data_IF_833127015433
#
_entry.id   IF_833127015433
#
_cell.length_a   1.000
_cell.length_b   1.000
_cell.length_c   1.000
_cell.angle_alpha   90.00
_cell.angle_beta   90.00
_cell.angle_gamma   90.00
#
_symmetry.space_group_name_H-M   'P 1'
#
loop_
_entity.id
_entity.type
_entity.pdbx_description
1 polymer ?
#
# COMPACT_ATOMS: atom_id res chain seq x y z
N UNK A 1 -5.67 -2.90 -19.78
CA UNK A 1 -4.50 -2.20 -20.86
C UNK A 1 -4.88 -2.99 -22.27
N UNK A 2 -5.10 -2.23 -23.40
CA UNK A 2 -5.10 -2.60 -24.56
C UNK A 2 -4.34 -3.60 -25.24
N UNK A 3 -4.27 -4.85 -25.54
CA UNK A 3 -3.64 -5.96 -25.87
C UNK A 3 -3.11 -6.40 -24.96
N UNK A 4 -3.33 -6.44 -23.56
CA UNK A 4 -2.58 -6.55 -22.61
C UNK A 4 -3.65 -7.79 -21.62
N UNK A 5 -5.16 -7.65 -22.31
CA UNK A 5 -6.15 -8.46 -21.62
C UNK A 5 -5.87 -9.44 -20.73
N UNK A 6 -6.23 -10.47 -19.82
CA UNK A 6 -6.64 -11.15 -18.94
C UNK A 6 -7.04 -12.76 -19.87
N UNK A 7 -6.44 -13.87 -19.92
CA UNK A 7 -7.28 -14.71 -20.53
C UNK A 7 -7.47 -15.82 -19.72
N UNK A 8 -7.24 -16.09 -18.21
CA UNK A 8 -7.52 -16.50 -17.58
C UNK A 8 -7.00 -17.75 -17.47
N UNK A 9 -6.33 -17.78 -17.82
CA UNK A 9 -5.55 -19.31 -17.79
C UNK A 9 -3.88 -19.03 -17.72
N UNK A 10 -3.71 -17.93 -19.00
CA UNK A 10 -2.04 -17.52 -18.51
C UNK A 10 -1.57 -16.71 -17.87
N UNK A 11 -2.52 -15.20 -18.60
CA UNK A 11 -2.57 -14.66 -18.31
C UNK A 11 -3.39 -13.85 -16.93
N UNK A 12 -3.38 -13.83 -15.63
CA UNK A 12 -4.09 -14.18 -14.75
C UNK A 12 -4.64 -12.53 -14.28
N UNK A 13 -5.70 -12.72 -13.40
CA UNK A 13 -5.89 -11.67 -12.37
C UNK A 13 -5.99 -12.04 -11.06
N UNK A 14 -6.01 -11.12 -10.14
CA UNK A 14 -5.93 -11.73 -8.77
C UNK A 14 -6.78 -12.85 -8.32
N UNK A 15 -7.69 -12.83 -8.81
CA UNK A 15 -8.55 -14.08 -8.58
C UNK A 15 -7.73 -15.62 -9.04
N UNK A 16 -7.11 -16.00 -10.10
CA UNK A 16 -6.41 -16.91 -10.95
C UNK A 16 -5.24 -16.87 -9.74
N UNK A 17 -4.54 -16.02 -9.79
CA UNK A 17 -3.39 -15.53 -8.82
C UNK A 17 -3.64 -15.92 -7.60
N UNK A 18 -5.53 -15.99 -6.59
CA UNK A 18 -5.23 -16.44 -5.38
C UNK A 18 -5.03 -18.25 -5.49
N UNK A 19 -5.94 -18.77 -6.78
CA UNK A 19 -5.87 -20.21 -6.58
C UNK A 19 -5.62 -20.76 -7.88
N UNK A 20 -4.75 -20.89 -7.91
CA UNK A 20 -3.65 -21.19 -9.33
C UNK A 20 -4.11 -22.92 -9.53
N UNK A 21 -4.64 -23.49 -10.26
CA UNK A 21 -4.55 -24.88 -10.49
C UNK A 21 -3.50 -25.50 -10.77
N UNK A 22 -1.93 -25.00 -10.33
CA UNK A 22 -0.80 -25.23 -10.34
C UNK A 22 0.25 -24.16 -10.15
N UNK A 23 1.34 -24.55 -9.19
CA UNK A 23 2.47 -23.38 -8.76
C UNK A 23 3.77 -23.14 -10.24
N UNK A 24 3.44 -22.00 -10.91
CA UNK A 24 4.07 -21.79 -12.19
C UNK A 24 5.69 -22.08 -11.60
N UNK A 25 6.59 -21.74 -12.45
CA UNK A 25 8.27 -22.01 -12.07
C UNK A 25 8.36 -20.89 -12.74
N UNK A 26 8.60 -19.87 -13.35
CA UNK A 26 8.24 -19.00 -13.33
C UNK A 26 7.24 -17.26 -13.65
N UNK A 27 7.66 -16.22 -12.80
CA UNK A 27 5.62 -15.10 -13.04
C UNK A 27 6.32 -13.84 -13.23
N UNK A 28 5.85 -13.48 -14.20
CA UNK A 28 5.80 -12.09 -14.44
C UNK A 28 4.94 -10.92 -13.93
N UNK A 29 4.47 -10.34 -12.63
CA UNK A 29 3.78 -9.31 -12.49
C UNK A 29 3.75 -7.67 -12.78
N UNK A 30 2.80 -7.45 -13.50
CA UNK A 30 2.65 -6.03 -14.09
C UNK A 30 2.26 -5.17 -13.58
N UNK A 31 2.64 -4.22 -12.66
CA UNK A 31 2.02 -3.26 -11.45
C UNK A 31 2.59 -3.63 -10.49
N UNK A 32 3.42 -2.48 -9.66
CA UNK A 32 4.11 -2.37 -8.38
C UNK A 32 3.61 -2.33 -6.74
N UNK A 33 2.11 -1.69 -7.34
CA UNK A 33 1.49 -1.44 -6.26
C UNK A 33 1.52 -2.41 -4.78
N UNK A 34 0.36 -2.25 -3.87
CA UNK A 34 0.24 -3.61 -3.29
C UNK A 34 -0.04 -4.82 -3.40
N UNK A 35 -0.80 -4.89 -4.36
CA UNK A 35 -1.57 -6.19 -5.01
C UNK A 35 -0.20 -7.18 -5.50
N UNK A 36 0.72 -6.07 -6.80
CA UNK A 36 1.30 -6.62 -7.01
C UNK A 36 2.58 -7.26 -6.66
N UNK A 37 3.25 -6.42 -5.38
CA UNK A 37 3.75 -6.65 -4.51
C UNK A 37 3.43 -7.57 -3.73
N UNK A 38 2.30 -7.87 -3.08
CA UNK A 38 1.93 -9.25 -2.14
C UNK A 38 2.43 -10.53 -2.60
N UNK A 39 1.29 -10.36 -4.42
CA UNK A 39 1.71 -11.61 -5.08
C UNK A 39 3.16 -12.02 -5.48
N UNK A 40 4.14 -10.92 -6.18
CA UNK A 40 5.34 -11.03 -5.82
C UNK A 40 6.28 -11.82 -4.92
N UNK A 41 5.50 -11.41 -3.58
CA UNK A 41 6.56 -11.91 -2.65
C UNK A 41 5.99 -13.55 -2.15
N UNK A 42 4.39 -13.64 -1.97
CA UNK A 42 3.70 -14.77 -2.45
C UNK A 42 4.25 -16.22 -2.73
N UNK A 43 4.36 -15.60 -3.99
CA UNK A 43 4.89 -16.43 -5.32
C UNK A 43 6.08 -16.87 -4.96
N UNK A 44 7.16 -15.48 -4.55
CA UNK A 44 9.03 -15.58 -4.95
C UNK A 44 8.84 -16.93 -3.25
N UNK A 45 7.96 -16.57 -1.89
CA UNK A 45 8.38 -17.11 -1.00
C UNK A 45 7.80 -18.62 -1.06
N UNK A 46 6.88 -19.27 -2.49
CA UNK A 46 7.00 -20.56 -2.67
C UNK A 46 8.25 -21.08 -3.58
N UNK A 47 8.97 -20.07 -3.87
CA UNK A 47 10.00 -20.38 -4.72
C UNK A 47 9.91 -20.07 -6.22
N UNK A 48 8.68 -19.47 -6.84
CA UNK A 48 8.84 -19.20 -8.16
C UNK A 48 9.85 -17.90 -8.18
N UNK A 49 10.36 -18.26 -9.95
CA UNK A 49 11.63 -17.20 -10.20
C UNK A 49 10.55 -16.19 -10.64
N UNK A 50 10.06 -14.65 -9.85
CA UNK A 50 9.94 -13.54 -9.90
C UNK A 50 10.11 -12.40 -10.74
N UNK A 51 9.52 -11.86 -11.81
CA UNK A 51 9.86 -10.34 -12.07
C UNK A 51 8.90 -9.59 -12.06
N UNK A 52 9.20 -7.91 -11.68
CA UNK A 52 8.04 -7.39 -11.75
C UNK A 52 8.47 -5.99 -12.45
N UNK A 53 7.13 -5.70 -13.43
CA UNK A 53 7.66 -4.64 -14.14
C UNK A 53 6.52 -3.23 -13.26
N UNK A 54 7.34 -2.34 -13.83
CA UNK A 54 6.68 -0.93 -12.94
C UNK A 54 6.51 0.07 -13.88
N UNK A 55 5.38 0.49 -14.33
CA UNK A 55 5.72 1.67 -15.36
C UNK A 55 6.21 3.34 -14.43
N UNK A 56 6.27 3.22 -13.38
CA UNK A 56 6.89 4.38 -12.97
C UNK A 56 8.26 4.30 -12.18
N UNK A 57 9.07 4.95 -11.83
CA UNK A 57 10.40 4.79 -11.16
C UNK A 57 11.05 4.28 -9.84
N UNK A 58 10.06 4.05 -9.41
CA UNK A 58 10.05 3.50 -8.71
C UNK A 58 8.66 1.99 -8.48
N UNK A 59 9.18 0.96 -7.33
CA UNK A 59 7.78 0.34 -6.96
C UNK A 59 7.21 1.49 -5.89
N UNK A 60 5.47 0.57 -5.41
CA UNK A 60 5.33 0.89 -4.12
C UNK A 60 5.14 2.48 -4.57
N UNK A 61 4.29 2.55 -5.40
CA UNK A 61 4.57 4.78 -5.74
C UNK A 61 4.02 5.46 -5.08
N UNK A 62 2.93 5.25 -4.21
CA UNK A 62 2.38 5.64 -3.00
C UNK A 62 2.85 5.62 -1.81
N UNK A 63 3.10 4.78 -1.86
CA UNK A 63 4.24 4.73 -0.13
C UNK A 63 5.40 5.68 -0.15
N UNK A 64 5.96 6.26 1.26
CA UNK A 64 6.98 7.02 0.91
C UNK A 64 8.56 6.65 0.89
N UNK A 65 9.07 7.41 -0.13
CA UNK A 65 10.26 7.01 -0.88
C UNK A 65 11.42 6.19 -0.38
N UNK A 66 11.53 6.55 1.00
CA UNK A 66 12.74 5.77 1.85
C UNK A 66 12.21 4.58 2.30
N UNK A 67 10.55 4.04 2.52
CA UNK A 67 10.15 2.86 2.69
C UNK A 67 10.38 2.16 1.42
N UNK A 68 9.50 2.66 -0.23
CA UNK A 68 9.75 2.03 -1.38
C UNK A 68 10.87 1.83 -1.64
N UNK A 69 12.24 2.88 -1.44
CA UNK A 69 14.06 2.20 -1.64
C UNK A 69 13.99 0.85 -0.74
N UNK A 70 14.02 1.08 0.70
CA UNK A 70 14.39 -0.28 1.35
C UNK A 70 13.24 -1.33 0.96
N UNK A 71 12.30 -1.60 0.78
CA UNK A 71 11.28 -2.45 0.08
C UNK A 71 11.78 -3.08 -1.72
N UNK A 72 12.74 -2.36 -2.34
CA UNK A 72 13.46 -2.38 -3.89
C UNK A 72 14.30 -3.63 -3.11
N UNK A 73 15.14 -2.88 -1.91
CA UNK A 73 16.73 -3.43 -1.72
C UNK A 73 16.22 -4.81 -1.07
N UNK A 74 15.28 -4.97 -0.04
CA UNK A 74 14.96 -6.41 0.41
C UNK A 74 14.24 -7.10 -0.35
N UNK A 75 13.55 -6.53 -1.44
CA UNK A 75 12.68 -7.62 -2.56
C UNK A 75 14.25 -7.99 -3.32
N UNK A 76 15.06 -7.27 -4.02
CA UNK A 76 15.84 -7.86 -4.87
C UNK A 76 17.08 -9.15 -4.24
N UNK A 77 17.42 -8.54 -2.64
CA UNK A 77 18.15 -9.67 -2.18
C UNK A 77 17.26 -10.98 -1.76
N UNK A 78 16.21 -11.22 -2.13
CA UNK A 78 14.97 -12.24 -2.37
C UNK A 78 15.41 -12.90 -3.48
N UNK A 79 15.54 -12.32 -4.93
CA UNK A 79 15.77 -12.58 -5.75
C UNK A 79 14.56 -12.71 -6.56
N UNK A 80 13.76 -11.42 -6.28
CA UNK A 80 12.71 -11.05 -7.49
C UNK A 80 13.44 -9.84 -8.33
N UNK A 81 13.53 -9.97 -9.49
CA UNK A 81 13.59 -8.98 -10.48
C UNK A 81 12.91 -7.97 -10.95
N UNK A 82 13.28 -6.79 -10.73
CA UNK A 82 12.46 -5.32 -10.91
C UNK A 82 12.65 -4.77 -11.61
N UNK A 83 12.00 -3.99 -12.62
CA UNK A 83 12.07 -3.37 -13.58
C UNK A 83 10.99 -2.17 -13.69
N UNK A 84 12.01 -1.18 -12.93
CA UNK A 84 11.08 0.59 -12.89
C UNK A 84 11.18 1.26 -14.04
N UNK A 85 10.30 2.07 -14.40
CA UNK A 85 10.22 2.88 -15.33
C UNK A 85 10.15 2.22 -16.40
N UNK A 86 9.65 0.84 -16.81
CA UNK A 86 9.61 -0.08 -17.86
C UNK A 86 8.15 -0.16 -17.98
N UNK A 87 7.94 -0.28 -19.63
CA UNK A 87 6.26 -0.74 -20.03
C UNK A 87 6.70 -1.92 -20.29
N UNK A 88 5.63 -2.93 -20.11
CA UNK A 88 5.13 -4.12 -21.16
C UNK A 88 4.37 -3.27 -22.63
N UNK A 89 4.72 -3.81 -23.23
CA UNK A 89 3.95 -3.72 -24.78
C UNK A 89 3.01 -4.20 -25.65
N UNK A 90 3.97 -5.86 -25.08
CA UNK A 90 3.12 -6.92 -25.72
C UNK A 90 2.87 -7.96 -24.93
N UNK A 91 1.97 -9.08 -24.99
CA UNK A 91 1.84 -10.64 -24.67
C UNK A 91 1.64 -11.59 -25.70
N UNK A 92 2.08 -12.33 -25.72
CA UNK A 92 1.82 -13.00 -26.76
C UNK A 92 2.57 -14.53 -26.39
N UNK A 93 1.66 -15.20 -27.01
CA UNK A 93 1.54 -16.98 -25.72
C UNK A 93 3.04 -17.68 -26.52
N UNK A 94 3.68 -18.40 -26.27
CA UNK A 94 4.52 -19.35 -26.62
C UNK A 94 4.47 -20.75 -26.95
N UNK A 95 4.60 -21.72 -27.88
CA UNK A 95 4.64 -23.16 -28.23
C UNK A 95 4.36 -24.11 -27.19
N UNK A 96 5.50 -23.77 -26.23
CA UNK A 96 5.41 -24.46 -25.16
C UNK A 96 4.73 -24.19 -23.67
N UNK A 97 4.00 -23.41 -23.77
CA UNK A 97 2.71 -23.24 -23.12
C UNK A 97 2.65 -21.87 -22.01
N UNK A 98 3.80 -20.77 -22.28
CA UNK A 98 4.39 -19.66 -21.34
C UNK A 98 3.39 -18.94 -22.36
N UNK A 99 4.52 -17.30 -21.58
CA UNK A 99 3.88 -16.09 -22.28
C UNK A 99 5.32 -15.44 -22.76
N UNK A 100 5.38 -14.89 -23.86
CA UNK A 100 6.41 -14.08 -24.24
C UNK A 100 5.82 -12.90 -23.46
N UNK A 101 6.54 -11.74 -23.37
CA UNK A 101 6.36 -10.65 -22.89
C UNK A 101 7.92 -9.72 -23.54
N UNK A 102 7.08 -8.47 -24.36
CA UNK A 102 7.85 -7.32 -24.74
C UNK A 102 8.04 -6.06 -24.33
N UNK A 103 8.98 -5.45 -23.69
CA UNK A 103 9.13 -4.67 -22.64
C UNK A 103 9.47 -3.44 -23.05
N UNK A 104 9.54 -2.64 -23.23
CA UNK A 104 10.17 -1.68 -23.50
C UNK A 104 10.64 -0.84 -21.74
N UNK A 105 12.21 -0.68 -21.89
CA UNK A 105 13.31 -0.66 -20.45
C UNK A 105 13.11 0.99 -20.35
N UNK A 106 13.98 1.46 -19.18
CA UNK A 106 13.96 2.73 -18.97
C UNK A 106 14.41 3.39 -19.75
N UNK A 107 15.83 2.94 -20.35
CA UNK A 107 16.46 3.80 -21.32
C UNK A 107 16.45 3.51 -22.60
N UNK A 108 14.97 3.33 -22.86
CA UNK A 108 14.23 2.88 -24.18
C UNK A 108 14.62 1.53 -25.38
N UNK A 109 15.25 0.86 -24.65
CA UNK A 109 15.39 -0.38 -25.46
C UNK A 109 13.85 -1.34 -25.06
N UNK A 110 14.16 -2.02 -26.18
CA UNK A 110 12.96 -3.54 -26.01
C UNK A 110 14.11 -4.66 -25.19
N UNK A 111 13.28 -5.40 -24.44
CA UNK A 111 13.66 -6.22 -23.60
C UNK A 111 12.57 -7.42 -24.30
N UNK A 112 13.02 -8.82 -24.12
CA UNK A 112 11.81 -9.90 -23.75
C UNK A 112 12.15 -10.50 -23.02
N UNK A 113 10.96 -10.83 -22.23
CA UNK A 113 10.90 -12.10 -20.84
C UNK A 113 10.30 -13.24 -21.95
N UNK A 114 10.47 -14.51 -21.03
CA UNK A 114 9.82 -15.82 -21.02
C UNK A 114 9.42 -16.24 -19.78
N UNK A 115 8.16 -16.22 -19.75
CA UNK A 115 7.84 -16.94 -18.11
C UNK A 115 6.29 -18.09 -18.39
N UNK A 116 5.54 -18.59 -17.20
CA UNK A 116 4.64 -19.32 -17.77
C UNK A 116 3.64 -18.86 -17.69
N UNK A 117 3.44 -17.62 -16.38
CA UNK A 117 2.49 -17.01 -16.32
C UNK A 117 2.71 -15.53 -15.95
N UNK A 118 1.46 -14.63 -16.15
CA UNK A 118 1.33 -13.21 -16.05
C UNK A 118 0.46 -12.97 -14.75
N UNK A 119 0.93 -12.06 -14.14
CA UNK A 119 -0.38 -11.35 -13.66
C UNK A 119 -0.51 -9.62 -13.56
N UNK A 120 -1.78 -9.09 -13.77
CA UNK A 120 -2.55 -8.19 -14.16
C UNK A 120 -2.35 -7.55 -12.63
N UNK A 121 -1.79 -6.49 -12.44
CA UNK A 121 -1.87 -5.80 -11.22
C UNK A 121 -1.64 -4.72 -11.72
N UNK A 122 -2.45 -3.89 -12.40
CA UNK A 122 -1.85 -2.51 -12.64
C UNK A 122 -3.68 -1.66 -12.46
N UNK A 123 -4.27 -1.45 -11.24
CA UNK A 123 -4.99 -0.89 -10.70
C UNK A 123 -6.47 -1.82 -10.94
N UNK A 124 -7.39 -1.03 -10.43
CA UNK A 124 -8.72 -1.40 -9.93
C UNK A 124 -9.64 -0.36 -10.14
N UNK A 125 -10.90 -0.65 -10.91
CA UNK A 125 -12.03 -0.16 -11.30
C UNK A 125 -13.32 -0.21 -10.40
N UNK A 126 -14.28 0.72 -10.13
CA UNK A 126 -15.16 -0.19 -9.70
C UNK A 126 -16.48 -1.24 -10.34
N UNK A 127 -16.65 -2.14 -10.06
CA UNK A 127 -17.84 -2.93 -10.56
C UNK A 127 -19.25 -1.71 -11.11
N UNK A 128 -19.49 -0.86 -11.69
CA UNK A 128 -20.75 -0.11 -12.13
C UNK A 128 -21.15 -0.56 -13.45
N UNK A 129 -20.77 -1.32 -14.39
CA UNK A 129 -21.40 -1.91 -15.55
C UNK A 129 -23.26 -2.18 -14.98
N UNK A 130 -23.66 -1.88 -15.95
CA UNK A 130 -24.75 -2.64 -16.07
C UNK A 130 -25.96 -2.42 -15.13
N UNK A 131 -25.62 -1.53 -13.91
CA UNK A 131 -26.21 -1.38 -12.58
C UNK A 131 -27.28 -0.04 -12.72
N UNK A 132 -27.44 0.42 -14.32
CA UNK A 132 -28.45 1.74 -14.45
C UNK A 132 -28.43 2.46 -13.83
N UNK A 133 -27.08 2.74 -13.22
CA UNK A 133 -26.54 4.44 -12.24
C UNK A 133 -27.23 5.46 -13.00
N UNK A 134 -26.64 5.75 -13.92
CA UNK A 134 -26.76 7.11 -14.72
C UNK A 134 -28.67 7.29 -14.81
N UNK A 135 -29.09 6.23 -15.30
CA UNK A 135 -30.86 6.15 -15.22
C UNK A 135 -31.54 6.78 -13.96
N UNK A 136 -31.01 6.64 -13.22
CA UNK A 136 -31.16 6.72 -11.64
C UNK A 136 -30.11 8.21 -10.91
N UNK A 137 -29.56 9.06 -11.62
CA UNK A 137 -29.45 10.85 -11.39
C UNK A 137 -27.98 10.12 -10.57
N UNK A 138 -27.13 8.67 -10.46
CA UNK A 138 -26.07 8.56 -10.08
C UNK A 138 -24.58 8.78 -10.88
N UNK A 139 -23.72 9.63 -10.45
CA UNK A 139 -22.68 10.14 -11.58
C UNK A 139 -21.43 8.80 -11.11
N UNK A 140 -21.05 8.48 -12.61
CA UNK A 140 -19.88 7.67 -12.31
C UNK A 140 -18.74 8.29 -12.82
N UNK A 141 -17.44 8.63 -12.41
CA UNK A 141 -16.35 9.43 -12.71
C UNK A 141 -15.24 8.24 -12.63
N UNK A 142 -14.70 7.85 -13.87
CA UNK A 142 -13.46 6.97 -13.75
C UNK A 142 -13.70 5.48 -13.30
N UNK A 143 -14.79 5.09 -13.76
CA UNK A 143 -14.79 3.80 -12.87
C UNK A 143 -15.60 4.10 -11.70
N UNK A 144 -15.81 4.78 -11.03
CA UNK A 144 -16.21 4.82 -9.79
C UNK A 144 -17.59 5.75 -9.54
N UNK A 145 -17.92 5.57 -8.27
CA UNK A 145 -19.45 6.28 -8.14
C UNK A 145 -19.24 7.49 -7.19
N UNK A 146 -19.39 8.55 -7.86
CA UNK A 146 -19.18 9.99 -7.08
C UNK A 146 -19.70 9.93 -5.93
N UNK A 147 -19.27 10.31 -4.97
CA UNK A 147 -20.18 10.57 -3.56
C UNK A 147 -19.45 12.15 -2.51
N UNK A 148 -20.47 11.94 -1.92
CA UNK A 148 -20.15 13.44 -0.87
C UNK A 148 -19.33 12.92 0.30
N UNK A 149 -18.85 13.43 1.24
CA UNK A 149 -17.94 13.37 2.55
C UNK A 149 -19.05 12.52 3.68
N UNK A 150 -20.59 12.52 3.09
CA UNK A 150 -21.47 10.88 3.95
C UNK A 150 -21.80 10.14 3.09
N UNK A 151 -20.94 9.62 2.12
CA UNK A 151 -21.57 8.67 1.07
C UNK A 151 -22.68 8.40 0.45
N UNK A 152 -23.40 9.79 0.45
CA UNK A 152 -24.39 10.52 -0.90
C UNK A 152 -24.19 10.36 -2.45
N UNK A 153 -24.87 10.05 -3.28
CA UNK A 153 -24.59 9.92 -4.26
C UNK A 153 -25.62 11.12 -4.85
N UNK A 154 -25.81 11.16 -5.99
CA UNK A 154 -26.16 12.34 -7.00
C UNK A 154 -28.02 11.93 -6.71
N UNK A 155 -28.47 10.60 -6.34
CA UNK A 155 -29.85 10.02 -6.48
C UNK A 155 -30.01 10.03 -4.81
N UNK A 156 -31.52 10.75 -4.50
CA UNK A 156 -31.72 11.19 -3.25
C UNK A 156 -32.32 9.13 -2.69
N UNK A 157 -31.93 9.10 -1.24
CA UNK A 157 -31.76 8.00 -0.94
C UNK A 157 -31.11 6.58 -1.36
N UNK A 158 -29.92 7.18 -2.28
CA UNK A 158 -29.40 6.03 -3.06
C UNK A 158 -27.67 6.72 -2.16
N UNK A 159 -26.79 5.83 -1.51
CA UNK A 159 -25.33 5.60 -0.99
C UNK A 159 -24.54 4.83 -1.63
N UNK A 160 -23.21 5.24 -1.98
CA UNK A 160 -22.23 3.98 -2.28
C UNK A 160 -21.26 4.22 -1.22
N UNK A 161 -20.60 2.81 -1.03
CA UNK A 161 -19.44 3.01 0.13
C UNK A 161 -18.74 1.73 -0.56
N UNK A 162 -17.42 2.19 -0.11
CA UNK A 162 -16.37 1.07 -0.47
C UNK A 162 -15.93 0.92 -1.53
N UNK A 163 -15.27 -0.23 -2.17
CA UNK A 163 -14.15 0.09 -3.36
C UNK A 163 -14.66 0.34 -4.63
N UNK A 164 -16.12 0.76 -4.87
CA UNK A 164 -17.07 1.48 -5.69
C UNK A 164 -17.04 2.67 -5.61
N UNK A 165 -16.62 3.24 -4.62
CA UNK A 165 -16.51 5.06 -4.74
C UNK A 165 -14.92 5.34 -5.05
N UNK A 166 -13.93 4.62 -4.72
CA UNK A 166 -12.41 5.15 -5.12
C UNK A 166 -11.67 4.67 -4.22
N UNK A 167 -9.91 4.90 -4.30
CA UNK A 167 -9.22 4.45 -3.35
C UNK A 167 -9.04 5.48 -1.47
N UNK A 168 -8.55 5.43 -1.10
CA UNK A 168 -8.18 4.08 -0.92
C UNK A 168 -9.11 2.29 -0.99
N UNK A 169 -8.59 1.41 -1.63
CA UNK A 169 -9.74 0.10 -1.97
C UNK A 169 -9.23 -0.66 -0.73
N UNK A 170 -9.79 -0.71 0.64
CA UNK A 170 -9.37 -1.22 1.73
C UNK A 170 -10.95 -1.60 2.78
N UNK A 171 -10.74 -2.88 2.95
CA UNK A 171 -11.99 -3.41 3.57
C UNK A 171 -11.99 -2.33 5.09
N UNK A 172 -11.11 -1.91 5.63
CA UNK A 172 -11.54 -1.39 6.72
C UNK A 172 -11.69 0.24 6.32
N UNK A 173 -11.51 0.57 5.48
CA UNK A 173 -12.15 2.34 5.13
C UNK A 173 -13.65 1.77 4.56
N UNK A 174 -13.59 0.88 3.64
CA UNK A 174 -15.39 0.30 3.40
C UNK A 174 -16.42 0.12 4.74
N UNK A 175 -15.62 -0.51 6.08
CA UNK A 175 -16.86 -0.64 7.16
C UNK A 175 -16.95 0.14 7.62
N UNK A 176 -15.66 1.42 8.17
CA UNK A 176 -16.23 2.76 8.59
C UNK A 176 -17.00 3.33 7.59
N UNK A 177 -16.74 3.70 6.46
CA UNK A 177 -17.80 4.16 5.24
C UNK A 177 -19.17 3.99 5.84
N UNK A 178 -19.22 2.68 6.12
CA UNK A 178 -20.30 2.06 5.82
C UNK A 178 -20.97 2.60 7.58
N UNK A 179 -20.18 2.27 8.86
CA UNK A 179 -21.36 2.86 9.75
C UNK A 179 -21.00 4.33 9.50
N UNK A 180 -20.36 5.21 9.32
CA UNK A 180 -20.88 6.99 9.29
C UNK A 180 -21.66 7.21 8.31
N UNK A 181 -22.15 6.06 7.15
CA UNK A 181 -23.20 6.31 6.36
C UNK A 181 -24.46 5.91 7.15
N UNK A 182 -24.97 5.10 7.64
CA UNK A 182 -26.03 4.52 8.75
C UNK A 182 -26.43 5.65 9.52
N UNK A 183 -25.14 5.70 10.52
CA UNK A 183 -25.51 6.61 11.82
C UNK A 183 -25.75 8.34 11.22
N UNK A 184 -25.16 8.37 10.49
CA UNK A 184 -25.44 9.95 9.37
C UNK A 184 -27.31 9.72 9.25
N UNK A 185 -27.45 8.49 8.01
CA UNK A 185 -29.02 8.65 7.87
C UNK A 185 -29.99 8.12 8.82
N UNK A 186 -29.25 7.71 10.23
CA UNK A 186 -30.15 7.58 11.37
C UNK A 186 -30.08 8.86 11.98
N UNK A 187 -29.41 9.89 11.76
CA UNK A 187 -29.78 11.58 12.42
C UNK A 187 -28.58 11.33 13.96
N UNK A 188 -27.65 10.40 14.24
CA UNK A 188 -27.24 10.43 15.54
C UNK A 188 -26.27 11.85 15.14
N UNK A 189 -25.77 12.34 16.20
CA UNK A 189 -25.14 13.41 16.95
C UNK A 189 -23.57 13.25 16.72
N UNK A 190 -22.51 13.81 16.66
CA UNK A 190 -21.38 13.72 16.98
C UNK A 190 -20.91 12.78 15.72
N UNK A 191 -21.56 12.16 14.68
CA UNK A 191 -21.07 11.76 13.29
C UNK A 191 -20.08 13.09 12.58
N UNK A 192 -18.72 12.28 12.37
CA UNK A 192 -17.78 12.91 11.19
C UNK A 192 -17.77 12.33 10.04
N UNK A 193 -16.92 13.16 8.84
CA UNK A 193 -17.02 12.24 7.67
C UNK A 193 -15.70 11.82 8.01
N UNK A 194 -15.29 11.29 7.28
CA UNK A 194 -13.94 10.11 7.27
C UNK A 194 -12.69 10.95 6.92
N UNK A 195 -11.68 11.20 7.45
CA UNK A 195 -10.05 11.46 6.94
C UNK A 195 -9.63 10.77 6.11
N UNK A 196 -9.13 10.77 4.98
CA UNK A 196 -8.59 9.65 4.54
C UNK A 196 -6.73 9.55 5.01
N UNK A 197 -6.76 10.31 5.18
CA UNK A 197 -5.34 10.40 5.79
C UNK A 197 -5.14 9.76 7.48
N UNK A 198 -6.56 9.57 8.14
CA UNK A 198 -6.14 8.00 9.20
C UNK A 198 -6.46 7.57 8.58
N UNK A 199 -6.89 6.71 7.50
CA UNK A 199 -6.86 5.41 7.03
C UNK A 199 -5.25 4.36 7.01
N UNK A 200 -5.33 3.95 8.01
CA UNK A 200 -4.13 3.35 7.83
C UNK A 200 -3.73 2.28 6.27
N UNK A 201 -2.60 1.88 5.63
CA UNK A 201 -2.74 1.26 4.94
C UNK A 201 -1.37 0.06 5.05
N UNK A 202 -1.63 -1.38 4.27
CA UNK A 202 -0.62 -2.52 4.74
C UNK A 202 -0.58 -2.80 3.34
N UNK A 203 0.66 -3.55 3.36
CA UNK A 203 1.21 -4.19 2.07
C UNK A 203 1.63 -5.54 3.09
N UNK A 204 0.60 -6.68 2.68
CA UNK A 204 0.89 -8.14 3.23
C UNK A 204 2.01 -8.85 2.34
N UNK A 205 3.16 -7.98 2.64
CA UNK A 205 4.42 -8.65 1.66
C UNK A 205 5.73 -9.11 3.00
N UNK A 206 7.12 -9.84 2.52
CA UNK A 206 7.95 -9.99 3.15
C UNK A 206 9.08 -9.22 3.06
N UNK A 207 9.72 -8.13 3.75
CA UNK A 207 9.55 -7.87 4.96
C UNK A 207 7.66 -6.65 4.80
N UNK A 208 6.90 -7.01 5.82
CA UNK A 208 5.84 -5.94 5.64
C UNK A 208 5.88 -5.09 5.35
N UNK A 209 4.41 -4.03 4.63
CA UNK A 209 5.22 -2.29 4.82
C UNK A 209 3.36 -1.71 5.37
N UNK A 210 3.48 -0.64 6.13
CA UNK A 210 2.42 -0.33 6.44
C UNK A 210 2.75 1.33 6.59
N UNK A 211 1.74 2.15 6.63
CA UNK A 211 1.50 3.59 6.36
C UNK A 211 0.29 4.02 6.85
N UNK A 212 0.41 5.49 7.63
CA UNK A 212 -0.88 5.95 8.08
C UNK A 212 -0.16 7.66 7.43
N UNK A 213 -1.23 8.38 7.12
CA UNK A 213 -0.94 10.27 6.88
C UNK A 213 -0.15 10.47 5.62
N UNK A 214 0.95 11.22 5.78
CA UNK A 214 1.13 12.10 4.70
C UNK A 214 2.84 11.77 4.43
N UNK A 215 3.33 10.93 3.52
CA UNK A 215 4.43 11.09 3.37
C UNK A 215 5.63 12.00 3.69
N UNK A 216 7.01 12.20 3.60
CA UNK A 216 7.33 13.30 3.64
C UNK A 216 7.80 14.69 2.45
N UNK A 217 7.79 13.83 1.67
CA UNK A 217 7.24 14.57 0.22
C UNK A 217 6.06 15.15 0.55
N UNK A 218 5.16 14.46 0.58
CA UNK A 218 3.57 15.32 0.49
C UNK A 218 3.61 16.32 1.69
N UNK A 219 3.62 16.25 2.71
CA UNK A 219 3.94 16.91 3.64
C UNK A 219 5.10 18.20 3.66
N UNK A 220 6.40 18.34 2.98
CA UNK A 220 6.82 19.18 2.77
C UNK A 220 6.09 19.80 1.24
N UNK A 221 5.53 19.61 0.95
CA UNK A 221 4.91 20.08 -0.67
C UNK A 221 3.59 20.96 0.01
N UNK A 222 3.18 20.66 1.26
CA UNK A 222 2.05 21.41 1.84
C UNK A 222 2.22 22.26 2.67
N UNK A 223 3.96 22.62 2.02
CA UNK A 223 4.35 23.54 3.22
C UNK A 223 5.12 23.18 4.57
N UNK A 224 4.64 21.82 5.08
CA UNK A 224 4.86 21.73 6.57
C UNK A 224 6.68 21.89 6.65
N UNK A 225 6.50 22.71 8.38
CA UNK A 225 7.98 22.47 8.56
C UNK A 225 8.48 21.29 9.68
N UNK A 226 9.30 20.18 8.79
CA UNK A 226 9.02 18.75 9.25
C UNK A 226 10.28 18.58 10.78
N UNK A 227 10.01 17.32 11.53
CA UNK A 227 10.73 16.98 11.92
C UNK A 227 10.32 15.32 11.78
N UNK A 228 11.64 14.77 11.45
CA UNK A 228 11.52 13.19 11.04
C UNK A 228 12.68 12.43 11.63
N UNK A 229 11.58 11.31 12.09
CA UNK A 229 12.53 10.67 13.02
C UNK A 229 12.45 9.11 12.59
N UNK A 230 13.89 8.36 12.65
CA UNK A 230 14.02 6.63 12.04
C UNK A 230 14.77 6.04 13.14
N UNK A 231 14.07 5.10 12.77
CA UNK A 231 14.45 3.86 13.99
C UNK A 231 14.81 2.49 13.14
N UNK A 232 16.10 1.55 12.99
CA UNK A 232 16.20 0.95 11.91
C UNK A 232 16.01 -0.17 13.22
N UNK A 233 15.17 -1.63 12.19
CA UNK A 233 15.31 -2.90 13.02
C UNK A 233 16.77 -2.99 13.89
N UNK A 234 17.65 -3.39 12.93
CA UNK A 234 18.67 -3.53 13.50
C UNK A 234 19.33 -3.00 14.92
N UNK A 235 19.00 -2.05 15.12
CA UNK A 235 18.90 -1.24 16.60
C UNK A 235 18.02 -1.77 17.79
N UNK A 236 17.40 -2.65 17.63
CA UNK A 236 15.66 -3.24 18.48
C UNK A 236 16.30 -4.60 18.82
N UNK A 237 16.08 -4.89 20.16
CA UNK A 237 16.42 -6.21 20.94
C UNK A 237 15.90 -7.44 20.62
N UNK A 238 14.47 -7.01 20.31
CA UNK A 238 13.43 -7.73 19.91
C UNK A 238 13.41 -8.19 18.69
N UNK A 239 14.06 -7.55 18.00
CA UNK A 239 14.13 -7.53 15.89
C UNK A 239 15.48 -8.23 16.04
N UNK A 240 16.90 -8.05 16.79
CA UNK A 240 17.60 -8.98 16.66
C UNK A 240 16.72 -10.52 17.59
N UNK A 241 16.75 -11.01 18.53
CA UNK A 241 16.19 -12.03 19.02
C UNK A 241 15.35 -13.13 18.14
N UNK A 242 14.63 -12.16 17.33
CA UNK A 242 13.56 -13.07 16.37
C UNK A 242 14.29 -12.82 14.78
N UNK A 243 15.30 -12.21 15.02
CA UNK A 243 16.52 -12.51 13.44
C UNK A 243 15.72 -11.61 12.22
N UNK A 244 14.75 -10.65 12.98
CA UNK A 244 14.23 -9.95 11.91
C UNK A 244 14.92 -8.36 11.90
N UNK A 245 15.71 -8.46 10.99
CA UNK A 245 16.64 -7.01 11.73
C UNK A 245 16.28 -6.24 10.24
N UNK A 246 15.98 -6.31 9.77
CA UNK A 246 16.09 -6.05 7.92
C UNK A 246 14.68 -4.80 8.20
N UNK A 247 14.74 -3.38 8.71
CA UNK A 247 13.72 -2.75 8.54
C UNK A 247 14.20 -1.22 9.31
N UNK A 248 12.47 -0.24 9.40
CA UNK A 248 12.54 1.18 9.43
C UNK A 248 11.23 1.48 10.13
N UNK A 249 11.36 2.00 11.06
CA UNK A 249 10.05 2.65 11.40
C UNK A 249 10.33 4.33 11.39
N UNK A 250 9.61 5.14 10.50
CA UNK A 250 9.62 6.43 10.25
C UNK A 250 8.84 7.21 10.66
N UNK A 251 8.82 8.26 11.17
CA UNK A 251 8.06 8.82 11.78
C UNK A 251 7.92 10.27 11.72
N UNK A 252 6.70 11.29 10.86
CA UNK A 252 7.01 12.40 10.50
C UNK A 252 5.86 13.47 11.24
N UNK A 253 6.38 14.67 12.06
CA UNK A 253 5.92 15.23 12.67
C UNK A 253 5.97 16.96 12.04
N UNK A 254 5.13 17.97 12.85
CA UNK A 254 5.16 19.37 12.58
C UNK A 254 5.98 20.07 13.74
N UNK A 255 6.83 20.29 13.05
CA UNK A 255 7.80 21.01 13.85
C UNK A 255 7.35 22.49 14.67
N UNK A 256 6.63 22.66 14.11
CA UNK A 256 5.73 23.93 15.12
C UNK A 256 4.54 23.41 15.86
N UNK A 257 3.54 22.27 15.71
CA UNK A 257 2.50 22.05 16.15
C UNK A 257 3.07 20.59 17.09
N UNK A 258 3.69 19.98 16.88
CA UNK A 258 4.50 18.81 17.30
C UNK A 258 3.29 17.05 16.89
N UNK A 259 2.44 17.76 16.04
CA UNK A 259 1.51 16.98 15.47
C UNK A 259 2.13 15.72 14.47
N UNK A 260 1.22 14.55 14.58
CA UNK A 260 1.66 13.72 13.70
C UNK A 260 1.02 13.48 12.37
N UNK A 261 2.17 13.65 11.55
CA UNK A 261 1.44 14.05 10.06
C UNK A 261 1.54 12.66 9.82
N UNK A 262 2.58 11.78 9.49
CA UNK A 262 2.75 10.48 9.04
C UNK A 262 3.47 9.59 9.87
N UNK A 263 3.70 8.28 9.40
CA UNK A 263 3.73 6.92 10.09
C UNK A 263 4.27 5.82 8.86
N UNK A 264 5.64 5.65 8.69
CA UNK A 264 5.62 4.90 7.48
C UNK A 264 6.78 3.79 7.67
N UNK A 265 6.17 2.32 7.69
CA UNK A 265 7.35 1.40 7.81
C UNK A 265 7.21 0.53 7.08
N UNK A 266 8.88 -0.33 7.36
CA UNK A 266 8.60 -1.59 6.58
C UNK A 266 9.55 -2.67 7.48
N UNK A 267 9.27 -3.68 7.93
CA UNK A 267 9.87 -4.58 8.72
C UNK A 267 8.66 -5.40 8.86
N UNK A 268 9.27 -6.68 10.14
CA UNK A 268 7.95 -7.81 10.53
C UNK A 268 7.49 -7.05 11.66
N UNK A 269 6.14 -7.68 11.51
CA UNK A 269 5.19 -7.16 12.27
C UNK A 269 4.86 -5.48 11.96
N UNK A 270 4.87 -4.50 10.94
CA UNK A 270 4.79 -3.56 10.80
C UNK A 270 3.08 -3.42 10.65
N UNK A 271 2.48 -4.32 9.80
CA UNK A 271 0.61 -4.37 9.56
C UNK A 271 0.00 -4.37 11.41
N UNK A 272 0.26 -4.81 12.10
CA UNK A 272 -0.01 -4.85 13.33
C UNK A 272 0.72 -3.38 14.46
N UNK A 273 1.77 -3.25 14.07
CA UNK A 273 2.46 -1.70 14.92
C UNK A 273 1.83 -0.48 14.48
N UNK A 274 1.28 -0.35 12.98
CA UNK A 274 0.62 0.74 12.62
C UNK A 274 -0.03 1.23 13.45
N UNK A 275 -1.07 -0.07 14.20
CA UNK A 275 -2.26 0.31 15.16
C UNK A 275 -2.39 1.49 16.02
N UNK A 276 -0.83 1.91 16.51
CA UNK A 276 -0.36 2.59 17.81
C UNK A 276 -0.21 3.62 17.18
N UNK A 277 0.01 3.86 16.12
CA UNK A 277 0.11 5.46 15.70
C UNK A 277 -1.26 5.95 15.10
N UNK A 278 -2.20 5.01 14.76
CA UNK A 278 -3.47 5.28 13.96
C UNK A 278 -4.22 5.81 15.48
N UNK A 279 -4.52 5.07 16.00
CA UNK A 279 -4.90 5.64 17.88
C UNK A 279 -4.69 6.80 18.21
N UNK A 280 -2.86 7.43 18.17
CA UNK A 280 -2.22 8.80 18.60
C UNK A 280 -2.93 9.64 17.58
N UNK A 281 -3.10 9.25 16.37
CA UNK A 281 -3.12 10.31 15.26
C UNK A 281 -4.65 10.81 15.40
N UNK A 282 -5.59 9.62 15.67
CA UNK A 282 -7.03 9.41 15.85
C UNK A 282 -7.46 10.69 17.20
N UNK A 283 -6.35 10.56 18.46
CA UNK A 283 -6.47 11.25 19.57
C UNK A 283 -5.86 12.52 18.83
N UNK A 284 -5.38 13.21 18.57
CA UNK A 284 -4.57 14.61 18.21
C UNK A 284 -3.68 14.51 19.34
N UNK A 285 -2.85 13.02 19.05
CA UNK A 285 -1.75 13.17 19.87
C UNK A 285 -0.17 13.97 19.39
N UNK A 286 0.14 14.61 20.38
CA UNK A 286 1.32 15.39 19.96
C UNK A 286 2.68 14.26 20.06
N UNK A 287 3.86 14.57 19.74
CA UNK A 287 5.15 13.72 20.31
C UNK A 287 5.38 13.81 21.79
N UNK A 288 4.68 15.18 22.61
CA UNK A 288 5.23 15.14 24.03
C UNK A 288 4.15 13.76 24.42
N UNK A 289 3.13 12.96 24.25
CA UNK A 289 2.02 12.16 24.60
C UNK A 289 2.98 10.79 24.11
N UNK A 290 3.49 10.89 22.65
CA UNK A 290 4.10 9.65 22.08
C UNK A 290 5.18 9.47 23.11
N UNK A 291 6.49 10.51 23.42
CA UNK A 291 7.24 10.31 23.99
C UNK A 291 7.23 10.40 25.69
N UNK A 292 6.02 10.11 26.05
CA UNK A 292 5.66 10.10 27.30
C UNK A 292 4.68 8.72 27.87
N UNK A 293 4.64 8.42 26.59
CA UNK A 293 3.94 6.80 26.80
C UNK A 293 4.78 5.89 27.07
N UNK A 294 4.77 5.06 27.67
CA UNK A 294 5.64 3.82 28.64
C UNK A 294 5.20 2.49 27.25
N UNK A 295 6.36 2.16 26.94
CA UNK A 295 5.88 1.18 25.74
C UNK A 295 6.76 0.32 26.52
N UNK A 296 6.40 -1.02 26.57
CA UNK A 296 7.03 -2.63 27.17
C UNK A 296 8.07 -3.29 26.89
N UNK A 297 8.78 -3.67 27.25
CA UNK A 297 10.36 -4.39 27.10
C UNK A 297 9.96 -5.55 27.29
N UNK A 298 10.88 -6.49 26.70
CA UNK A 298 11.26 -6.06 25.04
C UNK A 298 10.42 -6.35 23.76
N UNK A 299 10.24 -5.34 22.84
CA UNK A 299 8.95 -5.28 22.24
C UNK A 299 9.35 -5.12 20.53
N UNK A 300 9.29 -5.13 19.27
CA UNK A 300 8.95 -4.19 18.04
C UNK A 300 8.41 -2.62 18.47
N UNK A 301 7.49 -2.58 19.53
CA UNK A 301 6.61 -1.69 19.70
C UNK A 301 7.55 -0.24 20.04
N UNK A 302 8.52 -0.61 20.44
CA UNK A 302 9.99 0.31 21.07
C UNK A 302 10.17 0.94 20.00
N UNK A 303 10.61 0.68 19.14
CA UNK A 303 11.02 0.94 17.52
C UNK A 303 10.04 2.30 17.27
N UNK A 304 8.65 2.27 17.11
CA UNK A 304 7.51 3.21 17.62
C UNK A 304 8.07 5.04 18.49
N UNK A 305 8.47 4.24 19.56
CA UNK A 305 8.84 5.36 20.66
C UNK A 305 10.27 5.70 20.11
N UNK A 306 11.14 5.11 20.00
CA UNK A 306 12.56 5.67 19.59
C UNK A 306 12.30 6.42 18.19
N UNK A 307 11.69 5.89 16.95
CA UNK A 307 11.61 6.62 16.56
C UNK A 307 10.87 8.44 16.15
N UNK A 308 9.97 8.10 17.08
CA UNK A 308 9.62 9.73 18.14
C UNK A 308 10.51 10.30 18.83
N UNK A 309 11.75 9.76 19.37
CA UNK A 309 12.50 10.49 20.15
C UNK A 309 13.63 10.97 18.92
N UNK A 310 13.96 10.28 18.16
CA UNK A 310 14.94 10.50 17.06
C UNK A 310 14.53 11.62 16.34
N UNK A 311 12.86 12.01 15.31
CA UNK A 311 12.49 13.09 15.48
C UNK A 311 13.03 14.41 16.46
N UNK A 312 13.35 14.36 17.78
CA UNK A 312 13.37 15.68 18.08
C UNK A 312 14.90 15.31 18.89
N UNK A 313 15.52 14.28 18.22
CA UNK A 313 17.18 14.79 18.71
C UNK A 313 17.53 13.50 20.36
N UNK A 314 16.53 12.93 20.32
CA UNK A 314 16.57 12.17 21.76
C UNK A 314 16.55 10.85 21.99
N UNK A 315 16.56 10.06 20.58
CA UNK A 315 16.87 8.99 20.74
C UNK A 315 17.71 8.09 21.92
N UNK A 316 17.64 7.39 22.46
CA UNK A 316 18.38 6.50 23.50
C UNK A 316 19.59 5.50 22.94
N UNK A 317 18.76 4.52 21.62
CA UNK A 317 20.16 3.17 21.45
C UNK A 317 19.83 3.29 20.19
N UNK A 318 20.22 4.15 19.44
CA UNK A 318 21.00 4.73 17.98
C UNK A 318 22.14 5.50 18.39
#
# INVERSE_FOLDING_TARGET
LPGLEPDWTRIWTYKEAMVPPSLPTSLLVIGSGAIGIEFASFYRALGVAVTVVEVQNRILPVEDEEISKLAHKAFAKQGITIHTGATVKQLSHTQDGGVMARLRTANGNTAEIAVDRVIMAVGITGNVEQLGLEQHGVTVDKGHIVVDEWCRTGATGVYAIGDVVGPPWLAHKAMQEGVLCVEKIAGLEGVHPLDPRSVPGCTYCTPQIASLGLTEAVAREAGYELKVGRYPYSANGKAIALGETDGLIKTIFDAKTGALLGAHMIGAEVTELIQGFAIGKTLETTEAELMATIFPHPTLSEMMHESVLDAFGRALHI
#
